data_IF_073195471118
#
_entry.id   IF_073195471118
#
_cell.length_a   1.000
_cell.length_b   1.000
_cell.length_c   1.000
_cell.angle_alpha   90.00
_cell.angle_beta   90.00
_cell.angle_gamma   90.00
#
_symmetry.space_group_name_H-M   'P 1'
#
loop_
_entity.id
_entity.type
_entity.pdbx_description
1 polymer ?
#
# COMPACT_ATOMS: atom_id res chain seq x y z
N UNK A 1 -7.35 -29.76 -14.14
CA UNK A 1 -8.59 -28.78 -13.90
C UNK A 1 -8.41 -28.06 -13.05
N UNK A 2 -8.52 -28.37 -11.49
CA UNK A 2 -9.02 -27.75 -10.51
C UNK A 2 -7.51 -27.47 -9.51
N UNK A 3 -6.35 -27.85 -9.76
CA UNK A 3 -5.35 -27.73 -9.47
C UNK A 3 -4.58 -26.55 -9.70
N UNK A 4 -4.86 -25.81 -11.12
CA UNK A 4 -4.00 -24.69 -11.79
C UNK A 4 -5.02 -23.50 -11.40
N UNK A 5 -6.34 -24.02 -10.65
CA UNK A 5 -7.27 -22.54 -10.16
C UNK A 5 -6.55 -22.33 -9.01
N UNK A 6 -6.68 -23.31 -8.66
CA UNK A 6 -5.90 -23.39 -6.85
C UNK A 6 -4.59 -22.76 -6.53
N UNK A 7 -3.73 -22.58 -7.62
CA UNK A 7 -2.20 -22.13 -7.78
C UNK A 7 -2.63 -20.78 -7.47
N UNK A 8 -4.00 -20.86 -9.06
CA UNK A 8 -3.55 -18.89 -9.58
C UNK A 8 -4.49 -18.43 -8.19
N UNK A 9 -5.53 -18.81 -7.75
CA UNK A 9 -5.91 -18.00 -6.55
C UNK A 9 -4.74 -17.93 -5.26
N UNK A 10 -3.95 -18.33 -5.26
CA UNK A 10 -2.97 -18.36 -3.82
C UNK A 10 -2.13 -17.34 -4.48
N UNK A 11 -1.64 -17.28 -5.56
CA UNK A 11 -0.75 -16.06 -5.96
C UNK A 11 -1.37 -15.00 -6.18
N UNK A 12 -3.03 -14.92 -7.23
CA UNK A 12 -3.82 -13.55 -6.78
C UNK A 12 -4.34 -12.64 -5.58
N UNK A 13 -4.12 -13.96 -4.42
CA UNK A 13 -4.60 -13.46 -2.70
C UNK A 13 -3.33 -12.39 -2.76
N UNK A 14 -1.94 -12.36 -2.20
CA UNK A 14 -0.55 -11.64 -2.37
C UNK A 14 -0.55 -10.36 -3.49
N UNK A 15 -0.58 -10.91 -4.42
CA UNK A 15 -0.81 -10.05 -5.46
C UNK A 15 -1.49 -8.63 -5.84
N UNK A 16 -2.60 -9.17 -5.29
CA UNK A 16 -3.90 -7.93 -5.17
C UNK A 16 -3.60 -7.51 -4.00
N UNK A 17 -2.89 -7.78 -2.54
CA UNK A 17 -2.68 -6.75 -1.75
C UNK A 17 -1.46 -5.78 -2.09
N UNK A 18 -0.54 -6.14 -3.27
CA UNK A 18 0.59 -5.20 -3.21
C UNK A 18 0.53 -4.62 -4.42
N UNK A 19 -0.40 -4.82 -5.28
CA UNK A 19 -1.25 -3.70 -6.36
C UNK A 19 -2.20 -2.71 -5.54
N UNK A 20 -2.86 -2.82 -4.42
CA UNK A 20 -3.70 -2.35 -3.62
C UNK A 20 -2.47 -1.03 -2.51
N UNK A 21 -1.90 -1.45 -2.43
CA UNK A 21 -0.05 -1.24 -1.51
C UNK A 21 0.12 -0.06 -2.75
N UNK A 22 0.87 -0.36 -3.86
CA UNK A 22 1.55 0.49 -4.88
C UNK A 22 0.00 1.56 -5.20
N UNK A 23 -1.04 1.29 -5.27
CA UNK A 23 -1.78 2.05 -5.59
C UNK A 23 -2.48 3.38 -4.54
N UNK A 24 -2.19 2.89 -3.47
CA UNK A 24 -2.57 3.53 -2.03
C UNK A 24 -1.55 4.54 -2.51
N UNK A 25 0.19 3.97 -2.30
CA UNK A 25 1.30 5.14 -2.48
C UNK A 25 1.12 6.00 -3.55
N UNK A 26 0.78 5.53 -5.10
CA UNK A 26 0.60 6.24 -6.36
C UNK A 26 -0.10 7.52 -6.06
N UNK A 27 -1.41 6.91 -5.45
CA UNK A 27 -2.55 7.75 -5.28
C UNK A 27 -2.13 9.19 -4.18
N UNK A 28 -1.66 8.80 -2.99
CA UNK A 28 -1.03 9.54 -2.22
C UNK A 28 0.08 10.83 -2.64
N UNK A 29 1.16 9.92 -3.48
CA UNK A 29 1.81 10.70 -3.88
C UNK A 29 1.60 11.94 -5.30
N UNK A 30 0.15 11.18 -5.70
CA UNK A 30 -0.14 12.05 -6.62
C UNK A 30 -0.39 13.13 -6.15
N UNK A 31 -1.76 13.03 -5.15
CA UNK A 31 -2.35 13.91 -4.64
C UNK A 31 -1.09 15.52 -3.64
N UNK A 32 -0.03 14.57 -3.15
CA UNK A 32 1.44 15.69 -2.96
C UNK A 32 1.54 16.39 -3.80
N UNK A 33 2.00 15.67 -4.84
CA UNK A 33 2.28 16.52 -6.20
C UNK A 33 1.88 17.66 -6.59
N UNK A 34 0.50 17.30 -6.74
CA UNK A 34 -0.47 18.48 -7.02
C UNK A 34 -0.56 19.46 -6.33
N UNK A 35 -0.63 19.13 -4.46
CA UNK A 35 -0.80 20.14 -3.39
C UNK A 35 0.34 20.70 -3.54
N UNK A 36 1.80 20.22 -3.47
CA UNK A 36 3.19 20.74 -3.82
C UNK A 36 3.25 22.01 -5.51
N UNK A 37 2.77 21.48 -5.78
CA UNK A 37 2.58 22.52 -7.40
C UNK A 37 1.59 24.09 -7.11
N UNK A 38 0.80 23.73 -6.50
CA UNK A 38 -0.14 24.36 -5.81
C UNK A 38 0.74 25.49 -4.80
N UNK A 39 1.61 25.10 -3.98
CA UNK A 39 2.12 25.68 -3.21
C UNK A 39 3.15 26.95 -4.28
N UNK A 40 3.34 26.70 -4.86
CA UNK A 40 4.73 27.46 -6.47
C UNK A 40 3.78 28.66 -6.37
N UNK A 41 2.34 28.70 -6.96
CA UNK A 41 1.23 29.31 -7.55
C UNK A 41 0.70 30.08 -6.16
N UNK A 42 0.71 30.11 -5.01
CA UNK A 42 -0.34 30.66 -4.17
C UNK A 42 0.75 31.89 -3.41
N UNK A 43 -0.21 32.62 -2.53
CA UNK A 43 0.22 33.74 -1.92
C UNK A 43 1.21 33.16 -0.28
N UNK A 44 2.45 34.08 -0.25
CA UNK A 44 3.09 33.55 0.85
C UNK A 44 2.67 33.69 2.08
N UNK A 45 1.31 33.49 2.74
CA UNK A 45 0.41 33.53 3.78
C UNK A 45 -0.07 32.27 4.10
N UNK A 46 -0.66 31.14 2.59
CA UNK A 46 -0.90 30.35 2.43
C UNK A 46 0.03 28.76 2.15
N UNK A 47 1.31 28.97 1.97
CA UNK A 47 2.57 28.16 2.01
C UNK A 47 2.85 27.66 3.71
N UNK A 48 2.46 27.66 4.45
CA UNK A 48 2.45 26.92 6.30
C UNK A 48 1.17 26.20 6.34
N UNK A 49 0.42 26.81 5.17
CA UNK A 49 -1.02 26.21 5.78
C UNK A 49 -1.35 24.94 4.77
N UNK A 50 -0.29 24.99 3.47
CA UNK A 50 -0.21 23.92 2.60
C UNK A 50 0.89 22.89 2.67
N UNK A 51 1.94 23.67 3.61
CA UNK A 51 2.91 22.85 3.99
C UNK A 51 2.43 21.32 5.14
N UNK A 52 2.07 22.06 6.01
CA UNK A 52 1.70 21.40 6.78
C UNK A 52 0.57 20.73 6.69
N UNK A 53 -0.59 20.39 5.62
CA UNK A 53 -0.93 19.29 5.17
C UNK A 53 -0.73 18.37 4.77
N UNK A 54 0.69 18.72 3.76
CA UNK A 54 1.51 17.76 3.18
C UNK A 54 2.15 16.84 4.05
N UNK A 55 2.35 17.35 5.00
CA UNK A 55 3.53 17.04 6.16
C UNK A 55 2.19 15.61 6.96
N UNK A 56 1.16 16.39 6.74
CA UNK A 56 0.38 15.19 7.86
C UNK A 56 0.01 14.29 7.01
N UNK A 57 -0.19 14.56 5.33
CA UNK A 57 -0.48 13.32 4.50
C UNK A 57 0.49 12.46 4.52
N UNK A 58 1.89 12.67 4.31
CA UNK A 58 2.90 11.84 4.30
C UNK A 58 2.77 11.11 5.67
N UNK A 59 2.38 11.47 6.66
CA UNK A 59 2.50 10.71 7.92
C UNK A 59 1.43 9.84 7.88
N UNK A 60 0.21 9.97 7.44
CA UNK A 60 -0.65 9.12 7.23
C UNK A 60 -0.52 7.75 5.81
N UNK A 61 0.30 8.59 4.58
CA UNK A 61 0.26 7.53 3.83
C UNK A 61 1.26 6.86 4.80
N UNK A 62 2.49 6.85 5.29
CA UNK A 62 3.42 6.20 5.51
C UNK A 62 2.59 4.86 7.24
N UNK A 63 1.80 5.44 7.65
CA UNK A 63 1.02 4.94 8.46
C UNK A 63 0.15 3.47 7.93
N UNK A 64 -0.36 3.89 7.08
CA UNK A 64 -1.09 3.03 5.86
C UNK A 64 -0.45 2.17 5.70
N UNK A 65 0.99 2.54 5.09
CA UNK A 65 1.96 1.11 4.49
C UNK A 65 2.65 0.46 5.57
N UNK A 66 2.34 1.08 6.17
CA UNK A 66 3.03 0.17 7.70
C UNK A 66 2.04 -1.08 8.04
N UNK A 67 1.01 -0.80 7.93
CA UNK A 67 -0.94 -1.68 8.29
C UNK A 67 -0.39 -2.55 7.04
N UNK A 68 -0.31 -2.21 6.17
CA UNK A 68 -0.87 -2.87 4.43
C UNK A 68 0.67 -4.23 4.62
N UNK A 69 1.85 -3.12 4.85
CA UNK A 69 2.87 -4.49 5.05
C UNK A 69 2.71 -5.40 5.80
N UNK A 70 2.20 -5.49 7.00
CA UNK A 70 2.19 -6.43 8.26
C UNK A 70 1.25 -7.35 7.91
N UNK A 71 -0.29 -6.78 7.19
CA UNK A 71 -1.09 -7.60 6.63
C UNK A 71 -0.49 -8.64 5.68
N UNK A 72 0.33 -8.27 4.64
CA UNK A 72 1.14 -9.00 3.49
C UNK A 72 1.62 -10.35 4.38
N UNK A 73 2.64 -9.70 5.26
CA UNK A 73 3.33 -10.64 6.12
C UNK A 73 2.74 -11.66 6.60
N UNK A 74 2.01 -11.23 7.40
CA UNK A 74 0.55 -12.29 7.99
C UNK A 74 0.46 -13.24 7.17
N UNK A 75 -0.41 -12.42 5.88
CA UNK A 75 -1.15 -13.26 4.73
C UNK A 75 0.17 -14.64 4.18
N UNK A 76 1.07 -13.83 3.98
CA UNK A 76 2.34 -14.34 3.31
C UNK A 76 2.66 -16.15 4.20
N UNK A 77 2.81 -15.44 5.79
CA UNK A 77 3.51 -16.90 6.43
C UNK A 77 2.44 -18.08 6.42
N UNK A 78 0.54 -17.88 6.79
CA UNK A 78 -0.29 -18.12 6.82
C UNK A 78 -0.05 -19.21 5.71
N UNK A 79 -0.18 -18.75 4.35
CA UNK A 79 0.54 -19.30 2.93
C UNK A 79 0.90 -20.35 3.17
N UNK A 80 2.64 -20.04 3.79
CA UNK A 80 3.94 -20.64 3.71
C UNK A 80 3.49 -21.73 4.64
N UNK A 81 2.40 -21.41 5.87
CA UNK A 81 2.97 -22.61 6.87
C UNK A 81 1.30 -23.72 5.91
N UNK A 82 0.82 -22.96 5.41
CA UNK A 82 -0.51 -24.37 4.78
C UNK A 82 0.28 -25.02 3.99
N UNK A 83 1.24 -24.79 3.07
CA UNK A 83 2.19 -25.44 2.04
C UNK A 83 3.16 -26.63 3.05
N UNK A 84 3.45 -25.82 3.75
CA UNK A 84 4.70 -26.89 4.73
C UNK A 84 3.85 -27.91 5.44
N UNK A 85 2.61 -27.37 5.74
CA UNK A 85 1.56 -28.86 6.58
C UNK A 85 1.53 -29.85 5.51
N UNK A 86 1.40 -29.24 3.99
CA UNK A 86 0.76 -30.27 2.93
C UNK A 86 1.99 -31.04 2.57
N UNK A 87 3.81 -30.80 2.86
CA UNK A 87 4.57 -31.30 2.72
C UNK A 87 4.86 -32.14 3.94
N UNK A 88 4.80 -32.38 5.23
CA UNK A 88 4.53 -33.34 6.01
C UNK A 88 3.30 -34.27 5.95
N UNK A 89 2.63 -34.55 5.56
CA UNK A 89 1.22 -35.24 4.98
C UNK A 89 1.82 -36.25 3.62
#
# INVERSE_FOLDING_TARGET
GMACIETISNIVRPGSLAIRLMANMIAGHLIMSLLGNNMLSTTTQMIPIIFSAELMLMLFETAVSVIQAYVFSMLSTLYTSEVAKKKKK
#
